data_IF_818361548243
#
_entry.id   IF_818361548243
#
_cell.length_a   1.000
_cell.length_b   1.000
_cell.length_c   1.000
_cell.angle_alpha   90.00
_cell.angle_beta   90.00
_cell.angle_gamma   90.00
#
_symmetry.space_group_name_H-M   'P 1'
#
loop_
_entity.id
_entity.type
_entity.pdbx_description
1 polymer ?
#
# COMPACT_ATOMS: atom_id res chain seq x y z
N UNK A 1 -20.78 -0.31 25.47
CA UNK A 1 -20.82 -1.48 24.77
C UNK A 1 -19.33 -1.72 24.35
N UNK A 2 -19.00 -2.60 23.76
CA UNK A 2 -17.33 -2.94 23.93
C UNK A 2 -17.02 -2.86 22.08
N UNK A 3 -16.10 -2.38 21.92
CA UNK A 3 -15.47 -2.27 20.41
C UNK A 3 -15.07 -3.27 19.77
N UNK A 4 -15.81 -3.87 18.92
CA UNK A 4 -15.27 -5.61 18.11
C UNK A 4 -14.16 -5.37 16.91
N UNK A 5 -14.25 -6.49 16.23
CA UNK A 5 -13.31 -6.62 15.17
C UNK A 5 -14.32 -6.15 14.51
N UNK A 6 -15.42 -6.73 14.38
CA UNK A 6 -17.09 -6.24 13.15
C UNK A 6 -16.93 -5.10 13.17
N UNK A 7 -16.60 -3.99 14.32
CA UNK A 7 -17.50 -2.58 13.98
C UNK A 7 -15.68 -2.23 13.25
N UNK A 8 -14.94 -2.58 13.02
CA UNK A 8 -13.03 -2.06 12.67
C UNK A 8 -13.39 -2.93 10.95
N UNK A 9 -14.24 -4.11 10.59
CA UNK A 9 -14.57 -4.29 9.72
C UNK A 9 -15.57 -3.41 8.91
N UNK A 10 -16.69 -3.39 9.56
CA UNK A 10 -17.74 -2.06 9.21
C UNK A 10 -16.94 -0.55 8.51
N UNK A 11 -16.24 -0.17 9.41
CA UNK A 11 -15.12 1.10 9.24
C UNK A 11 -14.47 0.83 7.38
N UNK A 12 -13.85 -0.26 7.76
CA UNK A 12 -13.04 -0.79 6.50
C UNK A 12 -13.71 -0.15 5.46
N UNK A 13 -15.18 -1.11 5.40
CA UNK A 13 -15.96 -1.04 4.30
C UNK A 13 -16.51 0.18 3.91
N UNK A 14 -16.73 1.29 4.78
CA UNK A 14 -17.22 2.48 4.33
C UNK A 14 -15.93 3.40 4.07
N UNK A 15 -15.32 3.60 4.38
CA UNK A 15 -13.77 3.66 4.10
C UNK A 15 -13.02 3.73 3.03
N UNK A 16 -13.06 2.29 2.64
CA UNK A 16 -12.34 1.79 1.40
C UNK A 16 -13.33 0.23 1.11
N UNK A 17 -14.16 1.02 0.61
CA UNK A 17 -15.39 -0.43 -0.02
C UNK A 17 -14.96 -1.61 -0.31
N UNK A 18 -14.99 -2.79 0.14
CA UNK A 18 -14.74 -4.18 -0.70
C UNK A 18 -15.23 -4.35 -2.16
N UNK A 19 -16.14 -3.75 -2.60
CA UNK A 19 -16.87 -3.82 -3.94
C UNK A 19 -15.44 -3.00 -4.93
N UNK A 20 -14.32 -2.54 -4.23
CA UNK A 20 -13.12 -1.73 -5.14
C UNK A 20 -12.19 -3.08 -5.30
N UNK A 21 -12.09 -4.05 -4.21
CA UNK A 21 -11.26 -5.48 -4.83
C UNK A 21 -11.31 -5.88 -5.76
N UNK A 22 -9.99 -6.12 -5.62
CA UNK A 22 -9.13 -6.90 -7.12
C UNK A 22 -10.35 -8.13 -7.37
N UNK A 23 -10.13 -8.86 -8.27
CA UNK A 23 -11.11 -10.37 -8.41
C UNK A 23 -10.17 -11.45 -7.52
N UNK A 24 -10.51 -11.90 -6.20
CA UNK A 24 -9.72 -13.04 -5.91
C UNK A 24 -9.31 -12.59 -4.28
N UNK A 25 -8.86 -10.90 -4.57
CA UNK A 25 -8.30 -10.22 -3.49
C UNK A 25 -8.82 -10.73 -2.47
N UNK A 26 -7.40 -11.51 -1.18
CA UNK A 26 -8.36 -11.99 -0.41
C UNK A 26 -8.57 -11.32 1.05
N UNK A 27 -9.25 -10.20 0.83
CA UNK A 27 -9.14 -9.24 2.20
C UNK A 27 -10.17 -9.65 3.09
N UNK A 28 -10.45 -8.96 4.26
CA UNK A 28 -11.24 -9.32 5.50
C UNK A 28 -10.61 -9.98 6.68
N UNK A 29 -11.36 -10.49 7.66
CA UNK A 29 -10.60 -11.15 8.62
C UNK A 29 -10.14 -12.65 8.37
N UNK A 30 -8.50 -12.55 8.35
CA UNK A 30 -7.52 -13.51 8.29
C UNK A 30 -7.45 -14.48 9.68
N UNK A 31 -7.72 -13.79 10.78
CA UNK A 31 -7.50 -15.08 11.76
C UNK A 31 -8.12 -14.36 12.91
N UNK A 32 -8.74 -15.02 13.99
CA UNK A 32 -9.63 -14.49 14.69
C UNK A 32 -10.66 -14.68 15.03
N UNK A 33 -11.66 -13.32 15.36
CA UNK A 33 -12.87 -13.95 15.50
C UNK A 33 -13.50 -12.11 15.48
N UNK A 34 -14.42 -12.34 14.92
CA UNK A 34 -15.21 -10.77 14.60
C UNK A 34 -16.10 -10.21 15.60
N UNK A 35 -16.37 -11.32 16.42
CA UNK A 35 -17.33 -10.73 18.27
C UNK A 35 -16.03 -10.51 19.10
N UNK A 36 -14.84 -11.17 18.77
CA UNK A 36 -13.38 -10.23 19.86
C UNK A 36 -13.52 -8.76 19.97
N UNK A 37 -13.45 -8.23 21.38
CA UNK A 37 -13.17 -6.86 22.25
C UNK A 37 -11.71 -6.88 21.41
N UNK A 38 -11.69 -5.42 20.89
CA UNK A 38 -10.62 -4.73 20.37
C UNK A 38 -10.09 -3.67 21.59
N UNK A 39 -8.93 -3.93 21.30
CA UNK A 39 -8.13 -3.05 22.73
C UNK A 39 -6.85 -2.20 22.44
N UNK A 40 -6.90 -2.54 21.34
CA UNK A 40 -6.16 -1.67 20.45
C UNK A 40 -5.80 -1.84 19.30
N UNK A 41 -5.33 -1.28 18.39
CA UNK A 41 -5.01 -1.47 16.93
C UNK A 41 -3.50 -1.31 16.27
N UNK A 42 -3.12 -2.34 15.76
CA UNK A 42 -1.72 -2.03 14.32
C UNK A 42 -1.97 -1.93 13.17
N UNK A 43 -1.42 -0.65 12.47
CA UNK A 43 -1.32 -0.92 11.18
C UNK A 43 -0.14 -1.02 10.55
N UNK A 44 0.04 -1.41 9.18
CA UNK A 44 0.82 -2.14 8.91
C UNK A 44 0.97 -2.18 7.19
N UNK A 45 1.76 -2.66 6.76
CA UNK A 45 1.82 -2.76 5.57
C UNK A 45 1.88 -4.74 5.33
N UNK A 46 2.90 -5.05 6.28
CA UNK A 46 3.04 -6.59 6.04
C UNK A 46 2.37 -7.24 7.55
N UNK A 47 1.43 -8.26 7.34
CA UNK A 47 1.11 -9.30 8.71
C UNK A 47 2.56 -10.02 9.19
N UNK A 48 3.08 -9.62 9.48
CA UNK A 48 4.85 -10.83 10.20
C UNK A 48 4.70 -11.08 11.31
N UNK A 49 5.91 -12.05 11.72
CA UNK A 49 6.19 -12.28 13.15
C UNK A 49 6.46 -10.97 14.05
N UNK A 50 7.22 -10.33 13.29
CA UNK A 50 7.57 -8.69 14.07
C UNK A 50 6.20 -8.07 13.95
N UNK A 51 5.92 -7.36 13.63
CA UNK A 51 4.12 -6.68 13.73
C UNK A 51 3.52 -7.77 15.00
N UNK A 52 3.58 -9.23 14.64
CA UNK A 52 2.80 -9.68 15.33
C UNK A 52 3.48 -9.56 17.10
N UNK A 53 4.88 -9.53 17.23
CA UNK A 53 5.56 -9.32 18.49
C UNK A 53 5.29 -8.12 19.25
N UNK A 54 5.09 -6.93 17.94
CA UNK A 54 5.57 -5.34 18.61
C UNK A 54 4.30 -5.42 19.02
N UNK A 55 2.88 -5.79 18.36
CA UNK A 55 1.77 -5.92 18.81
C UNK A 55 1.55 -5.89 19.93
N UNK A 56 1.93 -7.19 20.60
CA UNK A 56 1.71 -8.04 21.82
C UNK A 56 2.59 -6.78 22.81
N UNK A 57 3.96 -6.70 22.68
CA UNK A 57 4.93 -5.37 23.46
C UNK A 57 3.96 -4.48 23.75
N UNK A 58 3.09 -3.77 22.86
CA UNK A 58 2.38 -2.58 23.02
C UNK A 58 0.90 -2.57 23.53
N UNK A 59 0.31 -4.06 23.77
CA UNK A 59 -0.66 -4.60 24.13
C UNK A 59 -1.64 -4.36 23.45
N UNK A 60 -1.63 -4.32 22.46
CA UNK A 60 -2.52 -4.47 20.96
C UNK A 60 -3.22 -5.92 20.59
N UNK A 61 -4.19 -6.26 20.18
CA UNK A 61 -5.11 -7.25 19.82
C UNK A 61 -5.41 -7.62 18.69
N UNK A 62 -5.22 -6.29 17.74
CA UNK A 62 -5.82 -6.17 16.48
C UNK A 62 -4.92 -5.94 15.39
N UNK A 63 -4.37 -6.34 14.43
CA UNK A 63 -3.45 -5.91 13.50
C UNK A 63 -4.76 -5.58 12.35
N UNK A 64 -4.17 -4.20 11.50
CA UNK A 64 -4.67 -4.25 10.20
C UNK A 64 -3.72 -3.84 9.39
N UNK A 65 -3.08 -5.49 8.39
CA UNK A 65 -2.29 -4.99 7.38
C UNK A 65 -2.79 -4.65 5.87
N UNK A 66 -2.22 -4.04 4.94
CA UNK A 66 -2.50 -4.00 3.50
C UNK A 66 -2.14 -5.09 2.96
N UNK A 67 -0.79 -5.76 3.07
CA UNK A 67 -0.94 -7.14 2.57
C UNK A 67 -1.90 -8.51 3.20
N UNK A 68 -2.34 -9.15 2.17
CA UNK A 68 -3.00 -10.25 3.11
C UNK A 68 -1.94 -11.61 3.47
N UNK A 69 -2.25 -12.11 4.62
CA UNK A 69 -1.37 -12.97 5.44
C UNK A 69 -1.94 -14.01 4.37
N UNK A 70 -2.55 -14.63 4.12
CA UNK A 70 -3.17 -15.87 3.41
C UNK A 70 -3.27 -15.27 1.27
N UNK A 71 -2.38 -15.12 1.03
CA UNK A 71 -2.77 -14.85 -0.50
C UNK A 71 -2.76 -15.92 -1.15
N UNK A 72 -2.66 -17.17 -1.03
CA UNK A 72 -2.76 -18.37 -1.68
C UNK A 72 -3.74 -19.26 -0.52
N UNK A 73 -4.76 -19.93 -0.49
CA UNK A 73 -5.29 -20.96 0.23
C UNK A 73 -4.01 -21.67 0.85
N UNK A 74 -4.30 -22.10 2.30
CA UNK A 74 -2.99 -23.27 2.81
C UNK A 74 -3.57 -24.05 2.75
N UNK A 75 -2.86 -25.17 2.74
CA UNK A 75 -3.04 -26.62 3.24
C UNK A 75 -2.58 -26.89 4.26
N UNK A 76 -1.67 -26.43 5.37
CA UNK A 76 -1.49 -26.96 7.02
C UNK A 76 -0.85 -25.94 7.72
N UNK A 77 -1.20 -25.56 8.77
CA UNK A 77 -0.92 -24.68 9.33
C UNK A 77 0.37 -25.10 10.77
N UNK A 78 1.45 -24.98 10.14
CA UNK A 78 2.67 -25.20 11.45
C UNK A 78 3.46 -23.96 11.65
N UNK A 79 3.87 -23.92 12.44
CA UNK A 79 4.98 -22.73 13.16
C UNK A 79 5.99 -22.57 12.50
N UNK A 80 6.40 -23.54 11.72
CA UNK A 80 8.06 -23.77 10.74
C UNK A 80 7.64 -23.13 9.43
N UNK A 81 6.60 -22.48 9.24
CA UNK A 81 6.84 -21.77 7.52
C UNK A 81 5.67 -20.83 7.37
N UNK A 82 6.10 -19.90 6.56
CA UNK A 82 5.72 -18.80 6.22
C UNK A 82 4.65 -19.22 5.41
N UNK A 83 3.10 -18.62 5.19
CA UNK A 83 2.21 -17.79 6.27
C UNK A 83 1.49 -18.64 7.23
N UNK A 84 2.09 -20.01 7.74
CA UNK A 84 1.71 -20.75 8.83
C UNK A 84 1.89 -20.40 10.28
N UNK A 85 3.23 -19.71 10.11
CA UNK A 85 4.18 -19.51 11.57
C UNK A 85 3.27 -18.04 12.06
N UNK A 86 3.12 -17.11 11.21
CA UNK A 86 2.01 -15.81 11.43
C UNK A 86 0.75 -16.09 11.93
N UNK A 87 0.33 -17.07 11.17
CA UNK A 87 -1.38 -17.52 11.78
C UNK A 87 -1.35 -18.03 12.60
N UNK A 88 -0.13 -19.52 13.14
CA UNK A 88 -0.18 -20.09 14.30
C UNK A 88 0.29 -19.33 15.74
N UNK A 89 1.02 -18.20 15.47
CA UNK A 89 1.44 -17.60 16.40
C UNK A 89 0.61 -16.46 16.75
N UNK A 90 -0.26 -15.68 15.97
CA UNK A 90 -1.31 -14.91 16.35
C UNK A 90 -2.62 -15.21 17.05
N UNK A 91 -2.57 -17.02 16.59
CA UNK A 91 -3.78 -17.80 17.23
C UNK A 91 -3.43 -18.21 18.90
N UNK A 92 -1.99 -18.12 18.91
CA UNK A 92 -1.35 -18.57 20.27
C UNK A 92 -1.79 -17.28 21.21
N UNK A 93 -1.42 -16.34 20.67
CA UNK A 93 -0.95 -15.26 21.34
C UNK A 93 -2.70 -14.13 21.65
N UNK A 94 -3.82 -14.81 20.81
CA UNK A 94 -4.92 -14.06 21.23
C UNK A 94 -5.18 -13.19 20.04
N UNK A 95 -4.24 -12.20 18.88
CA UNK A 95 -4.49 -11.37 17.99
C UNK A 95 -5.21 -11.90 16.95
N UNK A 96 -6.08 -10.98 16.84
CA UNK A 96 -6.72 -10.94 15.30
C UNK A 96 -6.31 -10.07 14.17
N UNK A 97 -6.23 -10.67 13.10
CA UNK A 97 -5.80 -9.85 11.92
C UNK A 97 -6.43 -9.93 10.30
N UNK A 98 -6.97 -8.38 10.62
CA UNK A 98 -7.24 -8.47 8.59
C UNK A 98 -6.77 -7.94 7.85
N UNK A 99 -6.71 -8.32 6.81
CA UNK A 99 -6.16 -7.63 5.58
C UNK A 99 -7.70 -6.67 4.91
N UNK A 100 -6.50 -5.70 4.37
CA UNK A 100 -7.35 -4.75 3.44
C UNK A 100 -6.63 -4.03 2.18
N UNK A 101 -6.53 -4.78 1.13
CA UNK A 101 -5.64 -4.68 0.39
C UNK A 101 -6.02 -3.42 -0.85
N UNK A 102 -6.43 -4.06 -2.05
CA UNK A 102 -7.06 -3.51 -3.20
C UNK A 102 -8.01 -2.72 -3.07
N UNK A 103 -8.85 -2.19 -2.25
CA UNK A 103 -8.97 -1.28 -1.40
C UNK A 103 -8.78 -0.21 -1.52
N UNK A 104 -7.84 -0.40 -0.83
CA UNK A 104 -6.87 0.82 -0.25
C UNK A 104 -5.98 1.33 -1.67
N UNK A 105 -5.68 0.59 -2.41
CA UNK A 105 -5.04 1.31 -3.58
C UNK A 105 -5.83 1.77 -4.34
N UNK A 106 -7.30 1.68 -4.32
CA UNK A 106 -8.10 1.94 -5.18
C UNK A 106 -9.46 3.35 -4.77
N UNK A 107 -8.77 3.71 -3.66
CA UNK A 107 -9.77 5.06 -3.42
C UNK A 107 -8.94 6.07 -3.31
N UNK A 108 -10.04 7.33 -3.58
CA UNK A 108 -8.93 8.60 -4.14
C UNK A 108 -8.47 9.23 -2.81
N UNK A 109 -8.11 8.78 -1.80
CA UNK A 109 -7.17 8.79 -1.04
C UNK A 109 -5.87 8.29 -0.39
N UNK A 110 -6.27 7.08 -1.14
CA UNK A 110 -5.32 5.59 -1.11
C UNK A 110 -4.28 6.17 -1.67
N UNK A 111 -3.67 4.20 -1.55
CA UNK A 111 -1.75 4.46 -1.61
C UNK A 111 -1.34 4.99 -2.24
N UNK A 112 -2.22 5.46 -3.95
CA UNK A 112 -1.10 6.29 -5.15
C UNK A 112 -1.09 7.90 -4.64
N UNK A 113 -2.49 7.91 -4.25
CA UNK A 113 -2.67 9.14 -3.85
C UNK A 113 -1.84 9.55 -2.49
N UNK A 114 -1.60 8.96 -1.48
CA UNK A 114 -0.96 9.33 -0.66
C UNK A 114 0.61 9.40 -1.50
N UNK A 115 1.29 8.23 -1.94
CA UNK A 115 2.50 9.05 -2.64
C UNK A 115 2.99 9.89 -3.71
N UNK A 116 1.57 10.62 -4.43
CA UNK A 116 1.82 11.72 -4.80
C UNK A 116 1.70 12.64 -3.88
N UNK A 117 1.09 12.61 -2.61
CA UNK A 117 1.02 14.08 -1.60
C UNK A 117 2.38 14.10 -1.04
N UNK A 118 2.96 13.08 -0.74
CA UNK A 118 4.25 12.63 -0.31
C UNK A 118 5.31 13.82 -1.06
N UNK A 119 5.23 13.70 -2.08
CA UNK A 119 5.73 14.08 -3.31
C UNK A 119 5.24 15.72 -3.72
N UNK A 120 4.04 16.00 -2.94
CA UNK A 120 3.62 17.26 -2.76
C UNK A 120 3.26 17.68 -4.66
N UNK A 121 2.67 16.81 -4.70
CA UNK A 121 2.14 16.53 -6.08
C UNK A 121 0.58 15.80 -6.00
N UNK A 122 -0.72 16.97 -6.58
CA UNK A 122 -1.89 16.77 -6.59
C UNK A 122 -2.15 16.05 -8.00
N UNK A 123 -3.02 14.63 -7.91
CA UNK A 123 -3.65 14.24 -8.24
C UNK A 123 -4.75 15.07 -9.54
N UNK A 124 -4.73 14.87 -11.02
CA UNK A 124 -5.74 14.95 -11.81
C UNK A 124 -6.97 14.17 -11.50
N UNK A 125 -6.47 12.60 -11.88
CA UNK A 125 -7.37 11.93 -12.22
C UNK A 125 -6.84 10.68 -11.90
N UNK A 126 -7.87 9.86 -11.09
CA UNK A 126 -7.03 7.88 -11.23
C UNK A 126 -6.62 7.64 -13.18
N UNK A 127 -5.90 6.52 -13.10
CA UNK A 127 -5.32 6.25 -14.04
C UNK A 127 -6.20 5.21 -14.48
N UNK A 128 -6.46 4.74 -14.31
CA UNK A 128 -7.73 3.30 -14.39
C UNK A 128 -8.55 4.21 -13.49
N UNK A 129 -9.95 4.32 -13.83
CA UNK A 129 -10.64 5.15 -13.16
C UNK A 129 -11.67 3.46 -12.94
N UNK A 130 -12.34 3.56 -12.15
CA UNK A 130 -13.52 2.48 -11.20
C UNK A 130 -14.98 3.65 -10.88
N UNK A 131 -15.61 3.94 -11.83
CA UNK A 131 -16.60 4.90 -11.62
C UNK A 131 -17.64 4.28 -11.15
N UNK A 132 -18.06 3.19 -11.23
CA UNK A 132 -19.36 2.38 -10.43
C UNK A 132 -19.21 2.87 -8.82
N UNK A 133 -17.93 3.18 -8.24
CA UNK A 133 -18.51 3.45 -6.54
C UNK A 133 -18.44 4.61 -6.32
N UNK A 134 -18.15 5.65 -6.91
CA UNK A 134 -17.96 7.25 -7.21
C UNK A 134 -16.97 8.12 -7.81
N UNK A 135 -17.12 9.45 -8.26
CA UNK A 135 -15.68 9.84 -8.26
C UNK A 135 -14.31 9.91 -8.21
N UNK A 136 -12.77 10.08 -8.74
CA UNK A 136 -11.77 9.76 -8.52
C UNK A 136 -11.63 8.21 -7.52
N UNK A 137 -12.52 7.42 -7.55
CA UNK A 137 -11.83 5.98 -7.33
C UNK A 137 -11.05 5.55 -8.52
N UNK A 138 -10.05 4.66 -8.13
CA UNK A 138 -9.39 3.78 -9.45
C UNK A 138 -8.05 3.68 -8.97
N UNK A 139 -7.49 3.01 -9.61
CA UNK A 139 -5.93 2.62 -9.62
C UNK A 139 -4.67 3.31 -10.63
N UNK A 140 -4.32 3.70 -9.49
CA UNK A 140 -3.00 4.31 -9.71
C UNK A 140 -3.28 6.32 -9.88
N UNK A 141 -2.67 6.91 -9.88
CA UNK A 141 -2.95 8.65 -9.97
C UNK A 141 -2.12 9.22 -11.44
N UNK A 142 -2.79 10.34 -12.08
CA UNK A 142 -2.18 11.08 -13.38
C UNK A 142 -1.60 12.27 -12.74
N UNK A 143 -0.56 12.93 -12.97
CA UNK A 143 -0.16 14.13 -12.55
C UNK A 143 0.49 14.68 -13.12
N UNK A 144 0.37 16.09 -13.41
CA UNK A 144 0.62 17.10 -14.94
C UNK A 144 1.87 17.94 -13.85
N UNK A 145 3.01 18.06 -14.51
CA UNK A 145 3.67 18.88 -13.96
C UNK A 145 3.16 20.50 -14.78
N UNK A 146 3.64 21.69 -13.90
CA UNK A 146 3.32 22.69 -14.85
C UNK A 146 4.72 23.28 -16.00
N UNK A 147 5.66 22.85 -15.08
CA UNK A 147 7.06 22.76 -16.40
C UNK A 147 7.77 21.29 -16.53
N UNK A 148 8.28 21.12 -17.01
CA UNK A 148 8.94 19.85 -17.11
C UNK A 148 9.98 19.97 -16.50
N UNK A 149 10.12 18.69 -15.68
CA UNK A 149 11.21 18.01 -15.03
C UNK A 149 11.74 16.96 -15.29
N UNK A 150 13.57 17.25 -15.55
CA UNK A 150 14.68 16.29 -15.76
C UNK A 150 14.13 14.49 -14.92
N UNK A 151 14.13 13.52 -15.99
CA UNK A 151 13.98 12.14 -15.14
C UNK A 151 15.00 11.97 -13.97
N UNK A 152 15.71 12.27 -13.85
CA UNK A 152 16.99 12.23 -13.29
C UNK A 152 16.66 13.06 -12.15
N UNK A 153 16.82 13.98 -12.22
CA UNK A 153 16.02 14.98 -10.84
C UNK A 153 14.65 14.55 -10.22
N UNK A 154 13.75 14.25 -10.75
CA UNK A 154 12.86 13.42 -10.37
C UNK A 154 13.15 12.44 -9.48
N UNK A 155 13.77 11.23 -9.92
CA UNK A 155 14.54 10.22 -9.60
C UNK A 155 14.91 10.46 -8.13
N UNK A 156 15.83 11.68 -7.79
CA UNK A 156 16.50 11.97 -6.73
C UNK A 156 15.41 12.64 -5.62
N UNK A 157 14.25 13.42 -6.50
CA UNK A 157 13.37 14.00 -4.55
C UNK A 157 12.47 13.20 -4.52
N UNK A 158 12.49 11.86 -5.63
CA UNK A 158 11.11 11.06 -5.59
C UNK A 158 12.61 9.94 -4.05
N UNK A 159 13.57 9.60 -4.30
CA UNK A 159 14.15 8.60 -3.20
C UNK A 159 14.27 9.63 -1.92
N UNK A 160 14.24 11.08 -1.76
CA UNK A 160 14.75 11.85 -0.40
C UNK A 160 13.06 11.68 -0.08
N UNK A 161 11.93 11.90 -0.92
CA UNK A 161 10.77 12.27 -0.63
C UNK A 161 10.16 11.11 0.28
N UNK A 162 10.33 9.82 -0.40
CA UNK A 162 9.90 8.46 0.20
C UNK A 162 10.51 7.73 0.97
N UNK A 163 11.93 8.47 1.33
CA UNK A 163 13.29 7.64 2.45
C UNK A 163 13.14 5.92 1.75
N UNK A 164 13.33 5.91 0.11
CA UNK A 164 13.45 4.75 -0.41
C UNK A 164 14.68 5.10 -1.11
N UNK A 165 15.38 3.87 -1.79
CA UNK A 165 16.19 3.49 -2.87
C UNK A 165 15.26 3.58 -4.41
N UNK A 166 15.80 4.15 -5.83
CA UNK A 166 15.08 4.53 -6.66
C UNK A 166 15.55 3.84 -7.99
N UNK A 167 15.29 2.95 -8.32
CA UNK A 167 16.06 2.55 -9.77
C UNK A 167 15.10 3.19 -10.91
N UNK A 168 15.64 3.26 -11.61
CA UNK A 168 15.38 4.13 -13.02
C UNK A 168 15.23 3.81 -14.35
N UNK A 169 14.52 3.15 -15.39
CA UNK A 169 14.22 3.01 -16.27
C UNK A 169 14.35 4.01 -17.70
N UNK A 170 15.31 4.54 -18.21
CA UNK A 170 15.31 5.41 -19.51
C UNK A 170 16.37 6.80 -19.49
N UNK A 171 16.33 7.81 -19.65
CA UNK A 171 17.64 9.00 -20.08
C UNK A 171 17.34 9.87 -18.88
N UNK A 172 18.47 10.05 -17.78
CA UNK A 172 18.33 10.84 -16.87
C UNK A 172 18.16 12.45 -17.11
N UNK A 173 18.46 12.89 -18.72
CA UNK A 173 18.22 13.62 -19.03
C UNK A 173 16.73 14.31 -20.00
N UNK A 174 15.67 13.29 -19.77
CA UNK A 174 14.22 13.11 -20.32
C UNK A 174 13.89 13.93 -19.48
N UNK A 175 12.97 15.03 -20.71
CA UNK A 175 11.87 15.73 -20.00
C UNK A 175 10.95 14.76 -19.32
N UNK A 176 10.17 15.12 -18.09
CA UNK A 176 8.98 14.99 -17.80
C UNK A 176 7.85 15.58 -17.62
N UNK A 177 7.16 15.76 -18.22
CA UNK A 177 5.81 16.51 -18.38
C UNK A 177 4.60 16.33 -17.50
N UNK A 178 4.80 14.76 -17.03
CA UNK A 178 3.40 14.00 -17.09
C UNK A 178 3.83 12.85 -16.09
N UNK A 179 3.44 12.37 -15.42
CA UNK A 179 3.35 11.56 -14.17
C UNK A 179 2.35 10.40 -13.40
N UNK A 180 2.60 9.27 -14.51
CA UNK A 180 1.62 8.16 -13.55
C UNK A 180 2.10 7.44 -12.34
N UNK A 181 1.62 7.41 -11.28
CA UNK A 181 2.00 7.03 -9.94
C UNK A 181 1.21 5.68 -9.38
N UNK A 182 1.67 5.13 -9.29
CA UNK A 182 1.00 3.53 -8.49
C UNK A 182 1.73 2.86 -7.96
N UNK A 183 1.59 3.00 -6.45
CA UNK A 183 2.25 2.35 -5.62
C UNK A 183 2.33 0.67 -5.88
N UNK A 184 3.03 -0.12 -5.19
CA UNK A 184 2.32 -1.78 -5.55
C UNK A 184 3.47 -2.18 -7.01
N UNK A 185 2.76 -3.23 -7.39
CA UNK A 185 3.56 -3.75 -8.32
C UNK A 185 2.44 -3.47 -9.94
N UNK A 186 2.57 -2.16 -10.33
CA UNK A 186 2.22 -1.40 -11.27
C UNK A 186 2.39 -1.86 -12.64
N UNK A 187 3.49 -2.28 -12.75
CA UNK A 187 4.36 -2.25 -14.53
C UNK A 187 3.32 -2.62 -15.88
N UNK A 188 2.58 -3.62 -15.13
CA UNK A 188 1.54 -3.80 -16.37
C UNK A 188 0.52 -2.04 -16.97
N UNK A 189 0.92 -1.06 -15.92
CA UNK A 189 -0.21 0.19 -16.48
C UNK A 189 0.44 1.22 -17.97
N UNK A 190 2.08 0.30 -18.06
CA UNK A 190 2.86 1.46 -18.95
C UNK A 190 2.01 1.22 -20.43
N UNK A 191 1.64 0.15 -20.83
CA UNK A 191 0.41 0.08 -22.26
C UNK A 191 -0.74 1.30 -21.84
N UNK A 192 -1.38 1.18 -20.88
CA UNK A 192 -2.49 2.15 -20.50
C UNK A 192 -1.95 3.70 -20.94
N UNK A 193 -0.97 4.12 -19.79
CA UNK A 193 -0.31 5.53 -19.86
C UNK A 193 0.56 6.07 -21.35
N UNK A 194 0.84 4.86 -21.91
CA UNK A 194 1.12 5.13 -23.22
C UNK A 194 -0.11 5.80 -24.21
N UNK A 195 -1.15 5.01 -23.95
CA UNK A 195 -2.28 5.68 -24.81
C UNK A 195 -2.54 6.91 -24.48
N UNK A 196 -2.82 7.31 -23.21
CA UNK A 196 -3.09 9.01 -22.33
C UNK A 196 -1.42 9.41 -22.76
N UNK A 197 -0.46 9.42 -23.90
CA UNK A 197 0.79 9.99 -24.17
C UNK A 197 1.58 10.22 -22.86
N UNK A 198 1.15 9.63 -21.82
CA UNK A 198 2.29 9.93 -20.56
C UNK A 198 3.37 8.85 -20.00
N UNK A 199 4.59 9.00 -20.50
CA UNK A 199 5.58 8.40 -20.53
C UNK A 199 6.43 7.78 -19.55
N UNK A 200 5.85 8.21 -18.32
CA UNK A 200 6.62 7.62 -16.94
C UNK A 200 6.29 7.66 -15.84
N UNK A 201 6.15 6.02 -15.09
CA UNK A 201 5.60 5.51 -13.87
C UNK A 201 6.41 5.42 -13.08
N UNK A 202 5.91 5.93 -12.07
CA UNK A 202 6.30 5.47 -10.54
C UNK A 202 5.49 4.96 -9.90
N UNK A 203 6.89 3.50 -9.94
CA UNK A 203 5.75 1.87 -9.37
C UNK A 203 6.98 1.12 -8.48
N UNK A 204 6.45 0.16 -8.16
CA UNK A 204 7.32 -0.75 -8.04
C UNK A 204 8.09 -2.34 -8.61
N UNK A 205 8.63 -2.92 -7.90
CA UNK A 205 8.86 -4.57 -8.92
C UNK A 205 8.56 -4.64 -10.56
N UNK A 206 8.96 -3.66 -10.93
CA UNK A 206 9.39 -3.80 -12.46
C UNK A 206 10.47 -5.16 -12.86
N UNK A 207 9.64 -5.98 -13.63
CA UNK A 207 10.28 -7.01 -14.08
C UNK A 207 11.41 -6.72 -15.48
N UNK A 208 12.43 -7.65 -15.42
CA UNK A 208 13.90 -7.11 -16.21
C UNK A 208 13.40 -6.60 -17.76
N UNK A 209 12.43 -7.55 -18.18
CA UNK A 209 12.14 -7.67 -19.49
C UNK A 209 10.66 -6.54 -19.75
N UNK A 210 10.23 -6.22 -18.66
CA UNK A 210 9.38 -5.20 -18.88
C UNK A 210 10.29 -3.86 -18.95
N UNK A 211 11.38 -3.43 -17.64
CA UNK A 211 12.19 -2.45 -17.99
C UNK A 211 12.70 -2.85 -19.44
N UNK A 212 13.10 -3.59 -20.34
CA UNK A 212 13.84 -3.76 -21.55
C UNK A 212 13.08 -3.35 -22.74
N UNK A 213 11.74 -3.89 -22.34
CA UNK A 213 10.56 -3.31 -23.35
C UNK A 213 10.56 -1.67 -23.18
N UNK A 214 10.07 -0.97 -22.16
CA UNK A 214 10.72 0.32 -21.80
C UNK A 214 11.46 1.23 -22.17
N UNK A 215 12.42 0.19 -22.22
CA UNK A 215 13.95 1.23 -22.54
C UNK A 215 13.86 1.45 -23.61
N UNK A 216 13.07 0.03 -24.67
CA UNK A 216 13.07 0.08 -26.46
C UNK A 216 12.22 1.13 -27.16
N UNK A 217 10.77 1.30 -26.10
CA UNK A 217 9.74 2.26 -26.58
C UNK A 217 9.67 3.13 -25.82
N UNK A 218 11.01 3.77 -25.33
CA UNK A 218 10.92 5.58 -25.02
C UNK A 218 9.85 5.14 -23.93
N UNK A 219 9.93 4.79 -22.72
CA UNK A 219 8.90 4.66 -21.66
C UNK A 219 9.97 4.80 -20.08
N UNK A 220 9.69 5.16 -19.23
CA UNK A 220 10.44 5.74 -18.18
C UNK A 220 9.97 5.09 -16.80
N UNK A 221 10.61 4.09 -15.82
CA UNK A 221 10.42 3.93 -14.79
C UNK A 221 10.59 4.85 -13.83
N UNK A 222 10.39 4.92 -12.77
CA UNK A 222 10.99 5.43 -11.49
C UNK A 222 10.41 4.49 -10.64
N UNK A 223 11.57 3.56 -9.71
CA UNK A 223 11.38 2.07 -9.32
C UNK A 223 11.75 1.89 -8.05
N UNK A 224 10.74 2.22 -6.88
CA UNK A 224 10.71 2.25 -5.13
C UNK A 224 10.52 1.23 -4.62
N UNK A 225 10.96 1.18 -3.50
CA UNK A 225 10.70 -0.19 -2.26
C UNK A 225 9.28 0.26 -2.28
N UNK A 226 8.84 -1.32 -2.50
CA UNK A 226 7.40 -1.80 -2.50
C UNK A 226 6.80 -1.18 -0.76
N UNK A 227 7.17 -1.94 -0.05
CA UNK A 227 6.74 -1.19 1.21
C UNK A 227 6.65 0.23 1.84
N UNK A 228 7.58 0.69 1.46
CA UNK A 228 7.84 1.95 1.63
C UNK A 228 7.00 2.99 0.76
N UNK A 229 6.50 3.02 -0.58
CA UNK A 229 5.38 3.54 -1.24
C UNK A 229 4.15 3.06 -0.89
N UNK A 230 3.72 2.02 -0.01
CA UNK A 230 2.28 0.96 0.26
C UNK A 230 2.09 2.00 1.54
N UNK A 231 3.57 1.49 2.66
CA UNK A 231 3.44 2.31 3.98
C UNK A 231 2.75 4.00 4.31
N UNK A 232 2.96 4.65 3.19
CA UNK A 232 2.54 6.01 3.03
C UNK A 232 1.25 6.31 3.16
N UNK A 233 -0.07 5.05 2.87
CA UNK A 233 -1.09 5.38 3.32
C UNK A 233 -1.57 4.96 4.34
N UNK A 234 -0.90 4.54 5.45
CA UNK A 234 -0.99 4.12 7.13
C UNK A 234 -1.36 5.26 7.68
N UNK A 235 -0.66 6.76 8.21
CA UNK A 235 -0.95 7.82 8.33
C UNK A 235 -2.31 8.44 8.16
N UNK A 236 -2.88 8.49 6.77
CA UNK A 236 -4.25 8.47 6.39
C UNK A 236 -5.62 7.73 7.37
N UNK A 237 -5.25 6.18 7.36
CA UNK A 237 -5.96 5.22 7.63
C UNK A 237 -5.91 5.52 9.08
N UNK A 238 -4.89 5.55 9.42
CA UNK A 238 -4.94 6.09 11.09
C UNK A 238 -5.49 7.58 11.47
N UNK A 239 -5.54 8.38 10.54
CA UNK A 239 -6.57 9.78 11.24
C UNK A 239 -7.88 9.55 10.79
N UNK A 240 -8.16 8.45 9.86
CA UNK A 240 -9.74 8.05 9.99
C UNK A 240 -10.72 7.51 11.02
N UNK A 241 -9.33 6.40 10.97
CA UNK A 241 -10.08 5.47 12.23
C UNK A 241 -10.13 6.01 13.78
N UNK A 242 -8.60 6.84 14.08
CA UNK A 242 -9.29 7.46 15.21
C UNK A 242 -10.67 8.63 15.03
N UNK A 243 -10.97 9.54 14.13
CA UNK A 243 -12.09 10.06 14.02
C UNK A 243 -13.31 9.36 14.40
N UNK A 244 -13.39 8.21 13.62
CA UNK A 244 -14.06 6.96 13.73
C UNK A 244 -14.54 6.38 14.93
N UNK A 245 -13.19 6.53 15.98
CA UNK A 245 -13.36 5.91 17.39
C UNK A 245 -14.12 7.24 17.68
N UNK A 246 -13.61 8.21 17.83
CA UNK A 246 -13.75 9.01 18.72
C UNK A 246 -15.16 9.52 18.94
N UNK A 247 -15.53 9.96 17.37
CA UNK A 247 -17.40 9.89 16.95
C UNK A 247 -18.24 8.52 17.77
N UNK A 248 -17.41 7.46 18.47
CA UNK A 248 -18.29 6.56 18.99
C UNK A 248 -18.16 5.96 20.24
N UNK A 249 -17.22 7.59 20.61
CA UNK A 249 -16.61 7.41 22.16
C UNK A 249 -15.54 6.38 22.60
N UNK A 250 -14.88 5.76 21.66
CA UNK A 250 -13.69 4.94 22.19
C UNK A 250 -12.46 5.87 22.31
N UNK A 251 -11.87 5.20 23.39
CA UNK A 251 -10.36 5.84 23.33
C UNK A 251 -9.13 4.88 23.59
N UNK A 252 -9.12 4.22 22.51
CA UNK A 252 -7.90 3.29 22.28
C UNK A 252 -6.89 3.35 21.57
N UNK A 253 -5.54 3.06 21.58
CA UNK A 253 -4.28 3.22 21.02
C UNK A 253 -4.46 2.51 19.36
N UNK A 254 -4.17 3.10 18.57
CA UNK A 254 -4.08 2.98 17.38
C UNK A 254 -2.16 3.76 16.85
N UNK A 255 -1.90 2.15 16.41
CA UNK A 255 0.03 2.80 16.63
C UNK A 255 0.01 1.95 14.51
N UNK A 256 0.81 2.99 14.16
CA UNK A 256 1.38 2.48 12.90
C UNK A 256 3.10 1.27 13.25
N UNK A 257 3.00 0.55 12.90
CA UNK A 257 4.26 -0.08 12.24
C UNK A 257 4.99 -0.74 10.93
N UNK A 258 6.16 -0.07 10.73
CA UNK A 258 6.67 -0.40 9.42
C UNK A 258 8.25 -1.02 9.80
N UNK A 259 8.35 -1.71 8.61
CA UNK A 259 9.32 -2.81 8.70
C UNK A 259 10.48 -1.95 7.58
N UNK A 260 11.75 -2.32 7.85
CA UNK A 260 12.35 -1.97 7.09
C UNK A 260 12.79 -3.15 5.83
N UNK A 261 12.91 -2.61 4.59
CA UNK A 261 12.98 -2.90 3.08
C UNK A 261 13.59 -4.38 3.30
N UNK A 262 13.03 -5.37 2.58
CA UNK A 262 14.16 -6.25 2.78
C UNK A 262 15.15 -6.32 2.12
N UNK A 263 15.39 -5.69 1.33
CA UNK A 263 16.60 -5.21 -0.29
C UNK A 263 17.67 -4.25 0.92
N UNK A 264 18.67 -5.04 0.48
CA UNK A 264 20.20 -4.11 0.82
C UNK A 264 20.76 -3.59 -0.30
N UNK A 265 20.63 -2.43 -0.32
CA UNK A 265 21.70 -1.70 -1.32
C UNK A 265 23.23 -1.90 -1.07
N UNK A 266 23.78 -2.80 -1.99
CA UNK A 266 25.31 -2.87 -2.22
C UNK A 266 26.00 -1.94 -2.86
N UNK A 267 26.87 -0.25 -2.24
CA UNK A 267 27.49 0.08 -3.57
C UNK A 267 28.93 -0.06 -2.97
N UNK A 268 29.66 -0.39 -4.60
CA UNK A 268 31.14 -0.77 -4.31
C UNK A 268 31.61 0.63 -4.19
N UNK A 269 32.40 1.10 -3.01
CA UNK A 269 33.56 2.15 -2.78
C UNK A 269 34.45 2.30 -3.41
#
# INVERSE_FOLDING_TARGET
>A
MNLTVSDILEFLENVAPSSLAEKNDPIGLQVGSKKAPVKGILLTVDPSISACKFAIDQGLNLIVSHHPLFYNPMQSLTPDAYPGNVAYYAVKEGLNLIAWHTPLDKVSWGVSAALAERLGLSPESPILSETSLGEGNGLGVLVKFSKSVKLGELAKEVAKKVDSWVMMVGDENCEVDSLGICGGSCSFLMEHLKKLSVKTLLTSDVKYHTAKQAEIEGFNFLIVDHGAAESLVLPKLKEKLNQFLSKRGFQIPVVIFTEKSPYKIIQEV
#
